data_IF_455182931117
#
_entry.id   IF_455182931117
#
_cell.length_a   1.000
_cell.length_b   1.000
_cell.length_c   1.000
_cell.angle_alpha   90.00
_cell.angle_beta   90.00
_cell.angle_gamma   90.00
#
_symmetry.space_group_name_H-M   'P 1'
#
loop_
_entity.id
_entity.type
_entity.pdbx_description
1 polymer ?
#
# COMPACT_ATOMS: atom_id res chain seq x y z
N UNK A 1 -14.43 -76.71 21.01
CA UNK A 1 -15.45 -75.87 20.69
C UNK A 1 -14.33 -74.31 20.72
N UNK A 2 -14.49 -73.91 19.43
CA UNK A 2 -13.32 -73.05 19.28
C UNK A 2 -14.52 -71.91 18.59
N UNK A 3 -14.21 -70.82 19.36
CA UNK A 3 -15.52 -69.36 19.54
C UNK A 3 -14.41 -68.76 18.81
N UNK A 4 -14.72 -67.91 17.20
CA UNK A 4 -13.84 -67.36 16.72
C UNK A 4 -14.57 -65.69 17.19
N UNK A 5 -13.57 -64.47 17.03
CA UNK A 5 -14.15 -63.24 17.76
C UNK A 5 -13.39 -62.84 16.48
N UNK A 6 -15.00 -62.12 15.51
CA UNK A 6 -14.41 -61.24 14.09
C UNK A 6 -13.88 -59.99 15.05
N UNK A 7 -12.74 -59.30 15.03
CA UNK A 7 -12.68 -57.81 15.31
C UNK A 7 -12.89 -57.10 13.75
N UNK A 8 -14.11 -56.18 13.99
CA UNK A 8 -14.33 -55.11 12.80
C UNK A 8 -12.73 -53.92 12.98
N UNK A 9 -12.32 -53.55 11.70
CA UNK A 9 -11.47 -52.48 11.96
C UNK A 9 -12.45 -51.26 11.17
N UNK A 10 -12.43 -50.83 12.22
CA UNK A 10 -12.83 -49.15 11.26
C UNK A 10 -11.87 -48.60 11.01
N UNK A 11 -11.54 -48.36 9.50
CA UNK A 11 -10.84 -47.57 9.09
C UNK A 11 -11.64 -45.71 8.80
N UNK A 12 -10.92 -44.97 9.72
CA UNK A 12 -11.31 -43.70 9.60
C UNK A 12 -10.17 -42.96 8.57
N UNK A 13 -11.35 -42.63 7.82
CA UNK A 13 -10.05 -41.88 6.52
C UNK A 13 -10.20 -40.36 6.69
N UNK A 14 -9.17 -39.92 7.19
CA UNK A 14 -9.05 -38.66 7.79
C UNK A 14 -8.50 -37.98 6.22
N UNK A 15 -10.13 -36.98 5.46
CA UNK A 15 -10.22 -35.82 4.93
C UNK A 15 -9.59 -34.78 5.11
N UNK A 16 -7.86 -34.95 4.52
CA UNK A 16 -7.12 -33.90 4.77
C UNK A 16 -7.53 -32.91 3.96
N UNK A 17 -8.33 -31.69 4.27
CA UNK A 17 -9.06 -30.43 3.43
C UNK A 17 -7.68 -29.61 3.46
N UNK A 18 -7.04 -29.06 2.28
CA UNK A 18 -6.41 -28.23 1.50
C UNK A 18 -6.49 -26.85 2.29
N UNK A 19 -5.35 -26.40 3.40
CA UNK A 19 -5.60 -25.54 4.10
C UNK A 19 -5.03 -24.58 2.52
N UNK A 20 -5.78 -23.95 1.98
CA UNK A 20 -5.36 -22.35 1.15
C UNK A 20 -4.60 -21.33 1.47
N UNK A 21 -3.72 -21.55 1.51
CA UNK A 21 -2.97 -20.36 2.04
C UNK A 21 -2.93 -19.70 0.95
N UNK A 22 -3.65 -18.36 1.74
CA UNK A 22 -3.80 -17.01 1.45
C UNK A 22 -2.44 -16.87 1.16
N UNK A 23 -1.95 -16.13 0.07
CA UNK A 23 -0.96 -15.44 -0.24
C UNK A 23 -1.45 -14.38 0.34
N UNK A 24 -0.92 -13.86 1.35
CA UNK A 24 -1.24 -12.51 1.43
C UNK A 24 -0.43 -11.39 1.29
N UNK A 25 0.86 -11.92 0.86
CA UNK A 25 1.87 -10.90 0.93
C UNK A 25 2.11 -10.32 -1.13
N UNK A 26 1.07 -10.51 -1.90
CA UNK A 26 1.01 -9.59 -2.81
C UNK A 26 1.23 -8.25 -2.42
N UNK A 27 1.80 -7.33 -3.34
CA UNK A 27 2.12 -6.29 -3.22
C UNK A 27 0.40 -5.46 -3.30
N UNK A 28 0.16 -4.50 -2.01
CA UNK A 28 -1.16 -3.11 -2.42
C UNK A 28 -0.78 -2.67 -3.52
N UNK A 29 -1.59 -3.63 -4.89
CA UNK A 29 -2.01 -2.95 -5.92
C UNK A 29 -3.52 -2.99 -5.90
N UNK A 30 -3.36 -1.20 -6.03
CA UNK A 30 -4.69 -0.94 -6.26
C UNK A 30 -5.65 -1.13 -7.03
N UNK A 31 -5.71 -2.48 -7.29
CA UNK A 31 -6.71 -3.02 -8.23
C UNK A 31 -7.03 -4.55 -7.73
N UNK A 32 -7.63 -5.25 -6.59
CA UNK A 32 -7.68 -6.01 -6.07
C UNK A 32 -9.40 -6.24 -6.91
N UNK A 33 -8.68 -7.40 -8.08
CA UNK A 33 -9.68 -7.92 -9.01
C UNK A 33 -11.23 -8.50 -8.60
N UNK A 34 -11.05 -9.02 -7.27
CA UNK A 34 -11.88 -9.72 -6.60
C UNK A 34 -12.89 -8.82 -5.29
N UNK A 35 -12.40 -7.58 -5.51
CA UNK A 35 -12.89 -6.71 -4.24
C UNK A 35 -14.53 -5.99 -4.67
N UNK A 36 -15.13 -6.56 -3.20
CA UNK A 36 -16.83 -5.97 -3.52
C UNK A 36 -16.82 -4.22 -3.79
N UNK A 37 -17.39 -3.57 -4.07
CA UNK A 37 -17.70 -2.12 -4.26
C UNK A 37 -17.93 -1.92 -2.42
N UNK A 38 -18.87 -2.77 -1.67
CA UNK A 38 -18.86 -1.94 -0.20
C UNK A 38 -17.25 -2.16 0.68
N UNK A 39 -16.31 -3.27 0.50
CA UNK A 39 -15.79 -3.16 0.83
C UNK A 39 -14.46 -2.43 0.49
N UNK A 40 -14.35 -1.72 -0.75
CA UNK A 40 -13.76 -0.75 -1.41
C UNK A 40 -14.36 0.52 -0.45
N UNK A 41 -15.54 0.77 -0.23
CA UNK A 41 -16.17 2.06 0.37
C UNK A 41 -15.40 1.95 1.54
N UNK A 42 -15.83 0.80 2.47
CA UNK A 42 -15.35 0.38 3.68
C UNK A 42 -14.13 1.47 3.91
N UNK A 43 -12.59 0.31 3.02
CA UNK A 43 -10.88 0.75 3.30
C UNK A 43 -10.91 2.56 2.72
N UNK A 44 -11.75 3.04 1.47
CA UNK A 44 -12.01 4.25 1.72
C UNK A 44 -12.21 5.26 2.87
N UNK A 45 -13.02 4.80 3.13
CA UNK A 45 -13.73 5.43 4.33
C UNK A 45 -12.93 5.73 5.83
N UNK A 46 -12.21 4.56 6.17
CA UNK A 46 -10.75 3.96 7.28
C UNK A 46 -9.56 5.34 6.49
N UNK A 47 -9.71 4.74 5.31
CA UNK A 47 -8.14 6.06 4.61
C UNK A 47 -7.93 7.37 4.65
N UNK A 48 -9.41 8.04 4.61
CA UNK A 48 -9.42 9.03 4.56
C UNK A 48 -9.52 10.05 5.59
N UNK A 49 -10.47 8.99 6.71
CA UNK A 49 -10.57 9.24 8.13
C UNK A 49 -8.89 9.65 8.99
N UNK A 50 -8.28 8.39 8.46
CA UNK A 50 -6.86 8.31 9.05
C UNK A 50 -5.84 10.03 8.62
N UNK A 51 -5.35 10.14 10.37
CA UNK A 51 -4.12 11.68 10.06
C UNK A 51 -3.43 10.96 8.86
N UNK A 52 -3.34 12.02 7.89
CA UNK A 52 -2.09 11.91 7.39
C UNK A 52 -0.22 12.45 7.77
N UNK A 53 0.26 11.48 7.54
CA UNK A 53 1.99 12.27 8.06
C UNK A 53 1.86 13.69 8.18
N UNK A 54 3.04 13.90 8.70
CA UNK A 54 2.99 15.55 8.37
C UNK A 54 3.49 16.27 6.79
N UNK A 55 3.57 17.25 6.55
CA UNK A 55 3.88 17.66 4.91
C UNK A 55 3.37 16.77 4.66
N UNK A 56 2.43 15.92 4.40
CA UNK A 56 1.48 15.19 3.23
C UNK A 56 0.15 16.20 2.91
N UNK A 57 -0.02 15.97 1.32
CA UNK A 57 -0.61 16.84 0.88
C UNK A 57 -2.23 16.47 1.39
N UNK A 58 -3.27 17.49 1.24
CA UNK A 58 -4.80 16.81 1.51
C UNK A 58 -5.46 16.64 0.83
N UNK A 59 -4.97 16.80 -0.68
CA UNK A 59 -5.56 17.27 -1.79
C UNK A 59 -5.31 15.86 -2.50
N UNK A 60 -5.93 14.79 -3.03
CA UNK A 60 -5.54 13.63 -4.08
C UNK A 60 -4.54 13.88 -5.08
N UNK A 61 -4.59 14.68 -5.87
CA UNK A 61 -3.27 14.67 -6.55
C UNK A 61 -1.82 14.75 -6.44
N UNK A 62 -1.69 16.26 -5.69
CA UNK A 62 -0.21 16.05 -4.80
C UNK A 62 -0.21 15.33 -4.01
N UNK A 63 -1.15 14.85 -3.41
CA UNK A 63 -1.00 13.45 -2.39
C UNK A 63 -0.32 12.31 -3.49
N UNK A 64 -0.92 11.88 -4.20
CA UNK A 64 0.02 10.68 -5.44
C UNK A 64 1.61 10.69 -5.73
N UNK A 65 1.50 12.50 -6.54
CA UNK A 65 3.15 12.96 -6.38
C UNK A 65 3.95 12.50 -4.91
N UNK A 66 3.54 13.04 -3.93
CA UNK A 66 4.30 12.88 -2.72
C UNK A 66 4.62 11.43 -2.91
N UNK A 67 3.38 10.39 -2.67
CA UNK A 67 3.69 8.93 -2.41
C UNK A 67 4.49 8.38 -3.27
N UNK A 68 4.49 8.79 -4.68
CA UNK A 68 5.12 8.10 -5.84
C UNK A 68 6.81 8.73 -5.34
N UNK A 69 7.39 9.50 -4.90
CA UNK A 69 8.17 10.17 -4.53
C UNK A 69 8.64 9.66 -3.50
N UNK A 70 7.87 9.56 -2.66
CA UNK A 70 8.03 8.22 -1.25
C UNK A 70 8.58 6.92 -1.42
N UNK A 71 7.47 6.64 -2.32
CA UNK A 71 8.03 5.01 -2.35
C UNK A 71 8.70 4.57 -3.54
N UNK A 72 9.31 5.59 -4.15
CA UNK A 72 10.25 5.49 -5.18
C UNK A 72 11.72 6.08 -4.46
N UNK A 73 12.16 7.39 -3.62
CA UNK A 73 13.00 7.27 -2.77
C UNK A 73 13.23 5.95 -1.65
N UNK A 74 12.40 5.32 -1.02
CA UNK A 74 12.62 4.26 -0.47
C UNK A 74 13.09 2.74 -1.41
N UNK A 75 12.73 2.46 -2.20
CA UNK A 75 13.60 1.74 -3.61
C UNK A 75 14.69 1.97 -3.94
N UNK A 76 15.00 3.74 -4.20
CA UNK A 76 16.49 3.98 -4.66
C UNK A 76 17.63 3.66 -3.16
N UNK A 77 16.70 4.01 -2.05
CA UNK A 77 17.85 3.82 -0.85
C UNK A 77 18.28 1.83 -0.82
N UNK A 78 16.84 1.21 -1.14
CA UNK A 78 17.02 -0.01 -0.98
C UNK A 78 18.18 -0.61 -2.18
N UNK A 79 18.39 0.14 -3.24
CA UNK A 79 19.14 -0.14 -4.66
C UNK A 79 20.33 0.33 -3.98
N UNK A 80 20.83 1.00 -2.76
CA UNK A 80 21.66 1.55 -2.16
C UNK A 80 22.53 0.34 -1.17
N UNK A 81 21.67 -0.48 -0.88
CA UNK A 81 22.39 -1.39 0.12
C UNK A 81 23.16 -2.46 -0.40
N UNK A 82 24.48 -3.09 0.42
CA UNK A 82 25.28 -4.02 -0.32
C UNK A 82 25.01 -5.38 -0.16
N UNK A 83 24.35 -5.04 1.14
CA UNK A 83 24.02 -6.96 1.63
C UNK A 83 22.24 -6.86 1.71
N UNK A 84 21.65 -7.18 0.47
CA UNK A 84 20.17 -7.22 0.60
C UNK A 84 19.95 -8.56 0.53
N UNK A 85 18.71 -8.91 1.21
CA UNK A 85 18.45 -10.06 2.00
C UNK A 85 17.08 -10.31 0.63
N UNK A 86 16.70 -11.51 0.56
CA UNK A 86 15.71 -11.76 -0.67
C UNK A 86 14.80 -10.82 -0.44
N UNK A 87 13.82 -10.59 0.62
CA UNK A 87 13.01 -10.31 1.05
C UNK A 87 13.42 -8.42 0.77
N UNK A 88 14.23 -8.09 1.25
CA UNK A 88 14.75 -6.40 0.92
C UNK A 88 15.14 -6.66 -0.45
N UNK A 89 15.05 -7.44 -1.78
CA UNK A 89 14.83 -7.44 -2.99
C UNK A 89 13.84 -6.95 -3.72
N UNK A 90 13.02 -7.77 -2.92
CA UNK A 90 11.49 -8.50 -3.13
C UNK A 90 10.81 -7.19 -2.87
N UNK A 91 11.00 -6.08 -1.74
CA UNK A 91 10.43 -4.94 -0.90
C UNK A 91 10.97 -3.71 -2.06
N UNK A 92 12.11 -3.84 -2.74
CA UNK A 92 12.44 -2.83 -3.73
C UNK A 92 11.51 -3.08 -4.98
N UNK A 93 11.62 -4.46 -5.26
CA UNK A 93 10.84 -4.53 -6.84
C UNK A 93 9.08 -4.25 -6.33
N UNK A 94 8.83 -4.64 -5.52
CA UNK A 94 7.20 -4.07 -5.17
C UNK A 94 7.08 -2.16 -5.06
N UNK A 95 8.07 -2.12 -4.40
CA UNK A 95 8.03 -0.53 -3.97
C UNK A 95 8.13 0.41 -5.56
N UNK A 96 8.96 -0.63 -6.51
CA UNK A 96 8.66 0.08 -8.05
C UNK A 96 7.98 -0.35 -8.40
N UNK A 97 7.17 -1.39 -8.53
CA UNK A 97 5.45 -1.39 -8.84
C UNK A 97 4.38 -0.43 -8.27
N UNK A 98 4.41 -0.46 -7.38
CA UNK A 98 3.51 0.93 -6.42
C UNK A 98 4.12 2.04 -6.86
N UNK A 99 5.03 2.38 -7.92
CA UNK A 99 5.64 4.17 -7.79
C UNK A 99 4.98 3.74 -9.26
N UNK A 100 5.32 3.23 -10.02
CA UNK A 100 4.56 2.95 -11.25
C UNK A 100 3.58 3.26 -11.45
N UNK A 101 2.29 2.33 -11.10
CA UNK A 101 1.04 2.82 -10.83
C UNK A 101 0.52 4.16 -10.38
N UNK A 102 0.94 4.62 -9.41
CA UNK A 102 1.23 6.42 -8.94
C UNK A 102 1.45 6.76 -10.32
N UNK A 103 2.76 6.67 -10.56
CA UNK A 103 3.15 7.35 -12.42
C UNK A 103 1.63 7.49 -13.16
N UNK A 104 1.23 5.78 -13.38
CA UNK A 104 0.48 5.95 -14.24
C UNK A 104 -1.44 6.75 -13.92
N UNK A 105 -1.24 6.96 -12.68
CA UNK A 105 -2.29 7.48 -11.98
C UNK A 105 -2.14 8.62 -12.16
N UNK A 106 -1.05 9.77 -11.88
CA UNK A 106 -0.52 11.12 -12.23
C UNK A 106 -0.82 11.21 -13.53
N UNK A 107 0.27 10.36 -14.66
CA UNK A 107 -0.40 10.84 -15.87
C UNK A 107 -1.85 10.45 -16.69
N UNK A 108 -2.47 9.40 -16.18
CA UNK A 108 -3.82 9.45 -16.13
C UNK A 108 -5.18 10.77 -15.78
N UNK A 109 -4.40 11.37 -14.79
CA UNK A 109 -5.01 12.71 -14.51
C UNK A 109 -4.39 13.57 -15.05
N UNK A 110 -3.35 13.84 -15.31
CA UNK A 110 -2.45 15.26 -15.71
C UNK A 110 -3.22 16.30 -16.68
N UNK A 111 -3.98 15.67 -18.00
CA UNK A 111 -4.86 16.83 -18.90
C UNK A 111 -6.42 17.20 -18.01
N UNK A 112 -6.46 17.02 -16.75
CA UNK A 112 -7.70 17.30 -16.46
C UNK A 112 -7.04 18.33 -15.11
N UNK A 113 -5.91 18.63 -14.73
CA UNK A 113 -5.56 19.47 -13.77
C UNK A 113 -5.14 20.53 -14.23
N UNK A 114 -5.53 21.34 -13.31
CA UNK A 114 -5.50 22.93 -13.01
C UNK A 114 -3.60 23.08 -13.29
N UNK A 115 -2.92 24.56 -13.46
CA UNK A 115 -1.66 24.69 -13.25
C UNK A 115 -1.20 24.82 -11.97
N UNK A 116 -2.14 25.31 -11.00
CA UNK A 116 -2.13 25.25 -9.45
C UNK A 116 -2.00 24.07 -8.92
N UNK A 117 -2.91 23.34 -9.53
CA UNK A 117 -2.52 21.63 -8.70
C UNK A 117 -1.06 20.68 -9.16
N UNK A 118 -0.77 21.29 -10.55
CA UNK A 118 0.29 20.48 -11.27
C UNK A 118 1.52 21.28 -10.05
N UNK A 119 1.52 22.54 -10.21
CA UNK A 119 2.74 23.00 -8.87
C UNK A 119 2.76 22.94 -8.06
N UNK A 120 1.23 22.52 -6.84
CA UNK A 120 1.44 21.99 -5.70
C UNK A 120 2.02 20.28 -5.67
N UNK A 121 2.09 19.74 -6.83
CA UNK A 121 2.15 17.92 -6.84
C UNK A 121 3.54 18.25 -7.13
N UNK A 122 4.47 18.91 -7.99
CA UNK A 122 5.77 19.59 -7.81
C UNK A 122 6.46 19.29 -6.84
N UNK A 123 5.77 20.03 -6.20
CA UNK A 123 6.48 20.66 -4.59
C UNK A 123 5.99 19.57 -3.87
N UNK A 124 5.22 19.19 -3.62
CA UNK A 124 4.90 17.73 -3.03
C UNK A 124 6.00 16.73 -2.98
N UNK A 125 6.15 16.50 -4.69
CA UNK A 125 7.04 15.64 -4.93
C UNK A 125 8.30 15.91 -4.05
N UNK A 126 8.47 17.41 -4.79
CA UNK A 126 10.39 17.48 -4.59
C UNK A 126 10.37 17.70 -2.92
N UNK A 127 9.45 17.95 -1.56
CA UNK A 127 9.16 17.55 -0.24
C UNK A 127 9.69 16.68 0.02
N UNK A 128 8.94 15.48 -0.87
CA UNK A 128 8.99 13.85 0.12
C UNK A 128 10.41 13.41 -0.31
N UNK A 129 11.04 13.78 -2.04
CA UNK A 129 12.61 13.43 -1.85
C UNK A 129 13.51 14.36 -1.06
N UNK A 130 13.11 15.35 -0.44
CA UNK A 130 14.28 15.92 0.17
C UNK A 130 14.46 14.62 1.37
N UNK A 131 13.18 14.28 1.82
CA UNK A 131 13.34 13.16 3.52
C UNK A 131 14.44 12.01 2.87
N UNK A 132 14.28 11.85 1.67
CA UNK A 132 15.64 10.76 1.51
C UNK A 132 16.51 11.46 1.19
N UNK A 133 16.94 12.41 0.98
CA UNK A 133 17.99 13.00 -0.31
C UNK A 133 19.43 12.42 1.03
N UNK A 134 19.48 13.00 2.09
CA UNK A 134 20.13 12.48 3.54
C UNK A 134 21.08 11.22 3.61
N UNK A 135 19.64 10.40 3.67
CA UNK A 135 20.52 9.14 3.33
C UNK A 135 21.16 8.36 1.97
N UNK A 136 20.17 8.86 0.88
CA UNK A 136 20.90 8.53 -0.25
C UNK A 136 22.14 9.27 -0.41
N UNK A 137 22.75 10.50 -0.09
CA UNK A 137 24.14 10.94 0.16
C UNK A 137 24.71 10.17 1.22
N UNK A 138 24.57 9.45 2.15
CA UNK A 138 25.43 8.95 3.23
C UNK A 138 26.10 7.70 2.92
N UNK A 139 27.27 7.71 3.56
CA UNK A 139 28.17 6.33 3.05
C UNK A 139 28.16 5.50 3.99
N UNK A 140 27.31 5.79 5.39
CA UNK A 140 27.28 4.86 6.22
C UNK A 140 25.80 3.55 5.83
N UNK A 141 26.42 2.58 6.07
CA UNK A 141 25.47 1.38 5.30
C UNK A 141 24.58 0.90 6.66
N UNK A 142 25.26 1.22 7.42
CA UNK A 142 23.96 0.98 9.01
C UNK A 142 22.71 1.90 8.83
N UNK A 143 23.05 2.88 8.85
CA UNK A 143 22.08 4.36 8.96
C UNK A 143 20.79 3.81 8.07
N UNK A 144 21.74 3.46 6.47
CA UNK A 144 21.14 3.32 5.12
C UNK A 144 19.91 2.38 5.40
N UNK A 145 20.87 0.78 6.21
CA UNK A 145 19.96 -0.19 6.05
C UNK A 145 18.30 0.04 6.91
N UNK A 146 18.81 0.66 8.50
CA UNK A 146 18.21 0.69 9.21
C UNK A 146 16.67 1.58 9.03
N UNK A 147 17.44 2.44 8.10
CA UNK A 147 16.11 3.44 7.34
C UNK A 147 15.39 2.52 6.55
N UNK A 148 16.11 1.88 5.43
CA UNK A 148 15.23 1.29 4.57
C UNK A 148 14.27 0.13 5.06
N UNK A 149 14.85 -0.38 6.54
CA UNK A 149 14.01 -1.49 7.16
C UNK A 149 12.90 -1.13 8.12
N UNK A 150 13.15 0.66 8.42
CA UNK A 150 11.85 1.35 9.13
C UNK A 150 10.81 1.67 8.11
N UNK A 151 11.03 1.64 6.96
CA UNK A 151 9.88 2.42 6.20
C UNK A 151 8.85 1.04 6.24
N UNK A 152 7.77 1.75 7.01
CA UNK A 152 6.21 0.29 7.29
C UNK A 152 5.02 0.93 5.70
N UNK A 153 5.81 1.40 5.68
CA UNK A 153 4.18 1.45 3.95
C UNK A 153 4.18 3.23 3.84
N UNK A 154 3.07 3.53 3.12
CA UNK A 154 2.87 4.52 2.07
C UNK A 154 0.94 4.54 3.12
N UNK A 155 0.73 5.77 3.51
CA UNK A 155 -0.70 6.03 3.81
C UNK A 155 -1.51 5.43 3.05
N UNK A 156 -3.10 4.40 3.59
CA UNK A 156 -3.53 3.79 2.61
C UNK A 156 -4.87 4.45 1.69
N UNK A 157 -4.88 6.08 2.33
CA UNK A 157 -4.68 6.71 0.77
C UNK A 157 -4.39 7.43 0.15
N UNK A 158 -3.04 7.13 0.04
CA UNK A 158 -2.44 7.21 -1.15
C UNK A 158 -3.18 6.45 -2.47
N UNK A 159 -2.93 5.16 -2.16
CA UNK A 159 -3.94 4.39 -3.44
C UNK A 159 -5.21 4.87 -3.50
N UNK A 160 -6.05 4.77 -2.84
CA UNK A 160 -7.53 5.33 -2.77
C UNK A 160 -7.48 6.73 -3.87
N UNK A 161 -6.49 7.76 -3.30
CA UNK A 161 -6.49 9.15 -4.04
C UNK A 161 -5.87 8.56 -5.79
N UNK A 162 -4.85 7.54 -5.57
CA UNK A 162 -4.20 7.28 -6.99
C UNK A 162 -5.64 6.83 -7.85
N UNK A 163 -6.63 5.83 -7.30
CA UNK A 163 -7.72 5.31 -7.48
C UNK A 163 -8.91 6.39 -8.32
N UNK A 164 -9.11 7.31 -7.41
CA UNK A 164 -10.08 8.24 -7.28
C UNK A 164 -9.10 9.70 -8.61
N UNK A 165 -8.31 9.90 -8.68
CA UNK A 165 -7.65 11.18 -9.53
C UNK A 165 -7.51 10.08 -11.22
N UNK A 166 -7.39 8.74 -11.17
CA UNK A 166 -7.07 8.28 -12.65
C UNK A 166 -8.66 8.23 -12.98
N UNK A 167 -9.54 7.39 -12.54
CA UNK A 167 -10.52 7.22 -12.92
C UNK A 167 -11.84 8.51 -12.99
N UNK A 168 -11.12 9.40 -12.60
CA UNK A 168 -12.04 11.05 -12.45
C UNK A 168 -12.97 10.84 -11.65
N UNK A 169 -12.58 10.28 -10.09
CA UNK A 169 -14.14 10.45 -9.46
C UNK A 169 -14.03 11.59 -8.60
N UNK A 170 -14.75 12.45 -9.01
CA UNK A 170 -15.18 13.77 -8.23
C UNK A 170 -15.95 13.84 -6.93
N UNK A 171 -16.48 12.86 -6.65
CA UNK A 171 -17.48 12.84 -5.51
C UNK A 171 -16.62 12.59 -4.01
N UNK A 172 -16.83 13.37 -3.24
CA UNK A 172 -16.24 13.32 -1.86
C UNK A 172 -15.94 12.09 -1.35
N UNK A 173 -14.69 11.66 -1.35
CA UNK A 173 -14.44 10.33 -0.31
C UNK A 173 -15.80 10.07 0.54
N UNK A 174 -15.40 8.43 0.85
CA UNK A 174 -16.52 7.69 1.32
C UNK A 174 -16.13 8.06 2.68
N UNK A 175 -16.70 8.70 3.81
CA UNK A 175 -16.76 8.28 5.39
C UNK A 175 -17.06 7.59 6.20
N UNK A 176 -16.33 6.94 7.49
CA UNK A 176 -17.01 6.45 8.71
C UNK A 176 -18.57 6.12 8.93
N UNK A 177 -19.58 7.12 8.21
CA UNK A 177 -20.61 7.01 9.13
C UNK A 177 -21.50 6.68 7.34
N UNK A 178 -20.79 6.69 6.36
CA UNK A 178 -20.86 6.30 5.37
C UNK A 178 -21.10 4.86 4.67
N UNK A 179 -20.58 4.18 5.89
CA UNK A 179 -20.14 2.80 6.15
C UNK A 179 -20.90 1.87 7.16
N UNK A 180 -21.30 2.60 8.21
CA UNK A 180 -21.68 2.45 9.55
C UNK A 180 -20.82 2.02 10.31
N UNK A 181 -19.55 2.67 10.34
CA UNK A 181 -19.06 2.62 11.24
C UNK A 181 -19.31 4.16 12.38
N UNK A 182 -19.04 3.90 13.58
CA UNK A 182 -19.10 5.04 14.15
C UNK A 182 -17.83 5.88 14.59
N UNK A 183 -18.23 6.95 14.39
CA UNK A 183 -16.91 8.18 14.29
C UNK A 183 -16.70 7.79 16.37
N UNK A 184 -15.11 8.08 16.15
CA UNK A 184 -14.31 7.98 17.48
C UNK A 184 -14.93 9.31 17.81
N UNK A 185 -15.53 9.13 19.74
CA UNK A 185 -16.04 10.40 20.41
C UNK A 185 -14.99 11.17 20.10
N UNK A 186 -15.65 12.35 19.85
CA UNK A 186 -14.34 13.59 20.00
C UNK A 186 -13.76 13.25 21.59
N UNK A 187 -12.32 13.49 22.15
CA UNK A 187 -12.15 13.34 23.43
C UNK A 187 -11.38 14.85 23.90
#
# INVERSE_FOLDING_TARGET
MIKLVAAAVIAVAAVAAPALAQDQDGPIVTNRSNESADALKMREAIAYSNTLPRGAPTQDYPLVAWCDALVTGHADLGDTLTNRSPEDTERVRLGRLEAQDFRGALAAAEPRQTAAAKAAAQQAAAAAKAQWAPLLASQDEAARSQSFGLFYGLPGRCEHAARRIRNNITTPPATPADVGLEEPAAS
#
